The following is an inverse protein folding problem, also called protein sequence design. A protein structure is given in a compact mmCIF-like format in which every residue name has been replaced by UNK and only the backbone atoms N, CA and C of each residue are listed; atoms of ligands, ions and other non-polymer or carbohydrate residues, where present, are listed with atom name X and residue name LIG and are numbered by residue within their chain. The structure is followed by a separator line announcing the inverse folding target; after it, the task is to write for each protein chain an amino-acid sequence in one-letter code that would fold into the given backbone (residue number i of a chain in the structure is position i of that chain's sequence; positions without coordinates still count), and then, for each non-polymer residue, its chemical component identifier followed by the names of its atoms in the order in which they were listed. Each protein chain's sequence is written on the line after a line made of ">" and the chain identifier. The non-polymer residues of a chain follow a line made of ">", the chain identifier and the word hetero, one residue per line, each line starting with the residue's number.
data_IF_026228038493
#
_entry.id   IF_026228038493
#
_cell.length_a   1.000
_cell.length_b   1.000
_cell.length_c   1.000
_cell.angle_alpha   90.00
_cell.angle_beta   90.00
_cell.angle_gamma   90.00
#
_symmetry.space_group_name_H-M   'P 1'
#
loop_
_entity.id
_entity.type
_entity.pdbx_description
1 polymer ?
#
# COMPACT_ATOMS: atom_id res chain seq x y z
N UNK A 1 -30.64 26.04 -57.86
CA UNK A 1 -31.30 25.01 -57.01
C UNK A 1 -30.33 23.88 -58.01
N UNK A 2 -29.19 22.92 -57.17
CA UNK A 2 -28.66 22.76 -56.16
C UNK A 2 -27.59 22.37 -56.26
N UNK A 3 -26.41 22.92 -55.14
CA UNK A 3 -25.46 21.92 -54.55
C UNK A 3 -24.94 22.25 -53.22
N UNK A 4 -25.56 22.45 -52.30
CA UNK A 4 -25.15 22.78 -50.85
C UNK A 4 -25.23 21.69 -50.14
N UNK A 5 -25.56 20.39 -50.86
CA UNK A 5 -25.73 18.95 -50.37
C UNK A 5 -24.03 18.52 -49.56
N UNK A 6 -22.91 19.14 -51.08
CA UNK A 6 -21.72 18.70 -50.72
C UNK A 6 -20.63 19.10 -49.78
N UNK A 7 -21.10 20.44 -49.28
CA UNK A 7 -20.36 21.01 -48.16
C UNK A 7 -20.81 20.42 -46.58
N UNK A 8 -21.83 20.34 -46.21
CA UNK A 8 -22.68 19.71 -45.15
C UNK A 8 -22.06 18.44 -45.04
N UNK A 9 -21.46 17.42 -45.68
CA UNK A 9 -20.99 16.45 -45.27
C UNK A 9 -19.72 16.62 -44.70
N UNK A 10 -18.85 17.57 -44.99
CA UNK A 10 -17.71 17.16 -44.85
C UNK A 10 -17.57 18.18 -43.55
N UNK A 11 -17.95 18.89 -43.03
CA UNK A 11 -18.18 19.13 -41.46
C UNK A 11 -18.75 17.98 -40.73
N UNK A 12 -19.65 17.44 -41.40
CA UNK A 12 -20.28 16.25 -39.99
C UNK A 12 -19.27 15.11 -39.87
N UNK A 13 -18.58 14.72 -40.30
CA UNK A 13 -17.04 13.54 -40.63
C UNK A 13 -16.23 14.41 -39.57
N UNK A 14 -15.65 15.74 -39.33
CA UNK A 14 -14.64 16.55 -38.75
C UNK A 14 -15.41 16.24 -37.22
N UNK A 15 -16.43 16.34 -36.70
CA UNK A 15 -16.99 16.83 -35.57
C UNK A 15 -17.01 15.57 -34.55
N UNK A 16 -16.80 14.16 -35.24
CA UNK A 16 -16.69 12.99 -34.49
C UNK A 16 -15.79 12.47 -33.76
N UNK A 17 -14.29 12.81 -34.51
CA UNK A 17 -13.36 13.01 -33.60
C UNK A 17 -12.58 14.07 -32.47
N UNK A 18 -13.96 14.69 -31.96
CA UNK A 18 -13.61 15.53 -30.66
C UNK A 18 -13.98 15.00 -29.56
N UNK A 19 -14.68 13.89 -29.73
CA UNK A 19 -15.89 13.47 -28.72
C UNK A 19 -15.19 11.88 -27.93
N UNK A 20 -13.98 11.62 -28.25
CA UNK A 20 -13.41 10.22 -27.74
C UNK A 20 -12.56 10.75 -26.37
N UNK A 21 -12.67 11.73 -25.98
CA UNK A 21 -11.81 11.48 -24.74
C UNK A 21 -11.83 9.86 -23.73
N UNK A 22 -10.80 9.60 -23.90
CA UNK A 22 -10.73 8.52 -22.29
C UNK A 22 -10.98 9.19 -21.51
N UNK A 23 -12.55 8.89 -21.13
CA UNK A 23 -12.93 9.76 -19.10
C UNK A 23 -11.61 8.28 -18.87
N UNK A 24 -10.64 8.66 -17.79
CA UNK A 24 -10.44 8.56 -17.06
C UNK A 24 -11.40 8.53 -15.99
N UNK A 25 -11.79 7.44 -16.37
CA UNK A 25 -12.53 6.74 -15.27
C UNK A 25 -12.17 6.12 -14.34
N UNK A 26 -11.27 6.07 -13.45
CA UNK A 26 -10.35 6.39 -12.24
C UNK A 26 -11.89 5.26 -11.63
N UNK A 27 -11.28 3.61 -11.49
CA UNK A 27 -12.24 2.67 -11.18
C UNK A 27 -12.28 2.73 -9.66
N UNK A 28 -14.01 2.66 -9.42
CA UNK A 28 -14.61 2.46 -7.92
C UNK A 28 -13.89 1.70 -7.03
N UNK A 29 -13.45 2.53 -5.75
CA UNK A 29 -12.25 1.80 -4.76
C UNK A 29 -13.35 0.07 -4.45
N UNK A 30 -12.69 -0.64 -4.71
CA UNK A 30 -14.14 -2.31 -4.26
C UNK A 30 -13.21 -2.41 -3.01
N UNK A 31 -14.48 -2.48 -2.21
CA UNK A 31 -14.56 -3.03 -0.80
C UNK A 31 -14.45 -4.26 -0.71
N UNK A 32 -12.97 -5.12 0.38
CA UNK A 32 -13.34 -6.44 0.66
C UNK A 32 -13.35 -6.57 2.02
N UNK A 33 -13.18 -5.27 2.92
CA UNK A 33 -13.64 -5.86 4.29
C UNK A 33 -13.69 -4.22 4.97
N UNK A 34 -14.67 -4.10 5.82
CA UNK A 34 -14.87 -2.35 5.95
C UNK A 34 -16.14 -3.02 7.37
N UNK A 35 -15.03 -2.60 8.72
CA UNK A 35 -15.70 -2.28 10.24
C UNK A 35 -14.95 -1.16 10.55
N UNK A 36 -15.31 -0.75 12.22
CA UNK A 36 -14.07 -0.33 12.99
C UNK A 36 -13.23 -0.65 13.00
N UNK A 37 -12.41 -1.61 13.33
CA UNK A 37 -11.08 -1.83 13.46
C UNK A 37 -10.32 -2.70 12.07
N UNK A 38 -10.99 -2.77 10.97
CA UNK A 38 -10.41 -3.03 10.06
C UNK A 38 -11.19 -2.33 8.69
N UNK A 39 -10.60 -2.49 7.79
CA UNK A 39 -10.66 -1.80 6.00
C UNK A 39 -9.68 -2.13 5.27
N UNK A 40 -10.37 -2.95 4.52
CA UNK A 40 -9.77 -3.72 3.20
C UNK A 40 -10.29 -3.13 1.72
N UNK A 41 -9.50 -2.57 1.19
CA UNK A 41 -10.05 -2.05 -0.22
C UNK A 41 -9.25 -1.86 -1.36
N UNK A 42 -9.18 -2.49 -2.05
CA UNK A 42 -8.36 -2.49 -3.49
C UNK A 42 -8.67 -1.19 -4.03
N UNK A 43 -7.83 -0.83 -4.79
CA UNK A 43 -7.72 0.54 -5.45
C UNK A 43 -6.36 0.66 -6.24
N UNK A 44 -6.31 1.59 -7.38
CA UNK A 44 -4.84 2.25 -7.51
C UNK A 44 -4.24 3.17 -7.17
N UNK A 45 -3.21 2.38 -7.32
CA UNK A 45 -1.37 3.09 -6.60
C UNK A 45 -1.54 4.34 -6.66
N UNK A 46 -1.41 4.79 -5.00
CA UNK A 46 -1.63 6.49 -5.03
C UNK A 46 -0.41 6.79 -5.74
N UNK A 47 -0.65 8.45 -6.28
CA UNK A 47 0.33 9.25 -7.10
C UNK A 47 1.41 9.36 -6.01
N UNK A 48 2.70 9.59 -6.87
CA UNK A 48 4.31 10.03 -5.85
C UNK A 48 5.05 8.30 -5.62
N UNK A 49 4.40 7.04 -5.97
CA UNK A 49 5.21 6.19 -5.98
C UNK A 49 5.78 5.69 -7.06
N UNK A 50 6.61 5.12 -7.46
CA UNK A 50 7.67 3.90 -8.77
C UNK A 50 6.28 3.78 -9.29
N UNK A 51 6.34 3.82 -10.62
CA UNK A 51 5.25 2.93 -11.27
C UNK A 51 5.77 1.60 -11.62
N UNK A 52 5.17 0.29 -10.83
CA UNK A 52 5.65 -1.02 -10.79
C UNK A 52 4.45 -1.52 -11.79
N UNK A 53 3.87 -0.88 -12.57
CA UNK A 53 3.19 -2.12 -13.65
C UNK A 53 3.71 -2.47 -14.59
N UNK A 54 2.72 -3.57 -14.72
CA UNK A 54 1.68 -4.50 -14.50
C UNK A 54 1.74 -5.24 -13.33
N UNK A 55 1.17 -5.06 -12.11
CA UNK A 55 1.49 -6.01 -10.59
C UNK A 55 1.10 -7.35 -11.56
N UNK A 56 1.33 -8.50 -10.86
CA UNK A 56 1.02 -9.73 -11.41
C UNK A 56 -0.29 -10.69 -10.41
N UNK A 57 -1.36 -9.69 -10.75
CA UNK A 57 -2.85 -9.85 -10.40
C UNK A 57 -3.85 -10.43 -11.16
N UNK A 58 -4.59 -11.47 -10.95
CA UNK A 58 -5.10 -11.95 -9.26
C UNK A 58 -4.12 -12.77 -9.09
N UNK A 59 -3.21 -12.87 -7.82
CA UNK A 59 -2.32 -13.97 -7.63
C UNK A 59 -2.61 -14.29 -6.29
N UNK A 60 -3.41 -15.48 -6.28
CA UNK A 60 -3.72 -16.00 -4.84
C UNK A 60 -2.20 -16.60 -3.83
N UNK A 61 -2.39 -15.65 -2.98
CA UNK A 61 -1.69 -15.96 -1.93
C UNK A 61 -2.16 -16.38 -0.65
N UNK A 62 -1.84 -17.64 -0.16
CA UNK A 62 -2.75 -18.28 0.96
C UNK A 62 -2.82 -17.40 2.85
N UNK A 63 -3.70 -17.54 2.94
CA UNK A 63 -4.15 -16.56 4.17
C UNK A 63 -2.99 -16.52 5.75
N UNK A 64 -2.40 -18.24 5.64
CA UNK A 64 -1.12 -18.23 6.49
C UNK A 64 -0.14 -17.92 6.02
N UNK A 65 0.04 -18.08 4.86
CA UNK A 65 1.33 -17.20 4.25
C UNK A 65 1.00 -15.62 4.42
N UNK A 66 0.47 -15.13 4.20
CA UNK A 66 0.09 -13.63 4.36
C UNK A 66 0.25 -13.40 6.36
N UNK A 67 -0.44 -14.32 6.67
CA UNK A 67 -0.08 -14.36 8.56
C UNK A 67 1.46 -14.35 8.38
N UNK A 68 2.42 -15.39 8.28
CA UNK A 68 3.97 -15.33 8.11
C UNK A 68 4.58 -13.64 7.72
N UNK A 69 4.20 -13.34 6.98
CA UNK A 69 4.50 -12.45 6.47
C UNK A 69 4.35 -11.07 7.32
N UNK A 70 2.69 -10.58 7.82
CA UNK A 70 2.76 -9.78 8.92
C UNK A 70 3.12 -9.75 10.29
N UNK A 71 3.40 -11.03 10.31
CA UNK A 71 3.89 -11.68 11.75
C UNK A 71 5.49 -11.21 12.28
N UNK A 72 6.16 -11.42 10.70
CA UNK A 72 7.98 -11.34 10.82
C UNK A 72 7.91 -9.72 10.53
N UNK A 73 6.99 -8.93 10.67
CA UNK A 73 7.68 -7.50 10.21
C UNK A 73 7.63 -6.61 11.29
N UNK A 74 8.91 -6.16 11.98
CA UNK A 74 9.41 -5.42 12.48
C UNK A 74 10.10 -3.95 12.03
N UNK A 75 10.13 -2.77 13.14
CA UNK A 75 10.22 -1.73 12.67
C UNK A 75 11.39 -1.15 14.23
N UNK A 76 12.46 -0.39 13.95
CA UNK A 76 13.24 0.11 14.26
C UNK A 76 12.44 1.76 14.29
N UNK A 77 12.63 2.41 15.92
CA UNK A 77 12.49 4.25 15.78
C UNK A 77 14.25 4.51 15.60
N UNK A 78 14.30 5.44 14.91
CA UNK A 78 15.52 6.15 14.69
C UNK A 78 16.09 6.56 16.09
N UNK A 79 17.16 6.49 16.99
CA UNK A 79 17.56 6.79 17.52
C UNK A 79 18.92 8.03 17.55
N UNK A 80 18.90 9.68 18.12
CA UNK A 80 19.91 10.74 17.93
C UNK A 80 21.03 10.07 18.20
N UNK A 81 21.04 9.18 19.28
CA UNK A 81 22.18 8.34 19.80
C UNK A 81 23.54 7.60 19.32
N UNK A 82 24.37 7.78 18.57
CA UNK A 82 24.94 6.46 18.27
C UNK A 82 25.22 5.46 19.22
N UNK A 83 24.63 3.96 19.03
CA UNK A 83 24.69 2.79 19.70
C UNK A 83 23.55 2.25 20.26
N UNK A 84 22.44 3.58 20.78
CA UNK A 84 20.95 3.33 21.28
C UNK A 84 20.04 2.85 20.05
N UNK A 85 20.24 1.57 19.55
CA UNK A 85 19.00 0.90 18.34
C UNK A 85 18.49 0.25 19.69
N UNK A 86 17.17 0.94 19.18
CA UNK A 86 15.91 0.71 20.32
C UNK A 86 15.52 -0.95 19.90
N UNK A 87 15.33 -1.62 20.27
CA UNK A 87 14.68 -3.18 20.33
C UNK A 87 13.66 -2.64 19.19
N UNK A 88 13.80 -3.96 18.04
CA UNK A 88 12.98 -3.92 17.11
C UNK A 88 11.24 -4.24 17.58
N UNK A 89 10.36 -3.43 17.19
CA UNK A 89 9.15 -3.68 17.53
C UNK A 89 8.28 -4.35 16.38
N UNK A 90 7.44 -5.29 16.68
CA UNK A 90 6.60 -5.73 15.49
C UNK A 90 5.77 -4.70 15.05
N UNK A 91 5.38 -4.44 13.99
CA UNK A 91 4.87 -3.69 12.85
C UNK A 91 3.32 -4.25 13.43
N UNK A 92 2.83 -4.61 13.03
CA UNK A 92 1.04 -5.27 13.26
C UNK A 92 1.37 -6.12 14.74
N UNK A 93 0.48 -5.97 15.82
CA UNK A 93 -0.09 -7.00 16.52
C UNK A 93 -0.12 -8.55 16.30
N UNK A 94 -0.46 -9.61 16.89
CA UNK A 94 -0.60 -10.87 16.79
C UNK A 94 -2.36 -11.20 16.25
N UNK A 95 -3.18 -10.40 17.07
CA UNK A 95 -4.52 -10.01 16.94
C UNK A 95 -4.53 -8.90 15.04
N UNK A 96 -3.71 -7.90 15.24
CA UNK A 96 -3.67 -7.63 14.16
C UNK A 96 -3.48 -7.98 12.79
N UNK A 97 -2.43 -9.21 12.74
CA UNK A 97 -1.86 -9.77 11.96
C UNK A 97 -3.27 -11.18 11.56
N UNK A 98 -3.09 -11.65 12.48
CA UNK A 98 -4.57 -12.82 12.44
C UNK A 98 -5.90 -11.86 11.71
N UNK A 99 -6.48 -10.67 11.78
CA UNK A 99 -7.43 -10.22 12.22
C UNK A 99 -7.11 -9.50 10.02
N UNK A 100 -6.18 -9.13 10.06
CA UNK A 100 -6.25 -8.44 8.84
C UNK A 100 -5.76 -9.20 7.46
N UNK A 101 -4.77 -10.57 7.83
CA UNK A 101 -4.46 -11.78 6.92
C UNK A 101 -5.38 -12.23 6.09
N UNK A 102 -6.72 -12.65 6.29
CA UNK A 102 -7.66 -13.52 5.51
C UNK A 102 -7.74 -12.60 4.25
N UNK A 103 -8.47 -11.04 4.79
CA UNK A 103 -8.99 -9.67 4.19
C UNK A 103 -7.56 -9.68 2.98
N UNK A 104 -6.64 -9.68 3.02
CA UNK A 104 -5.68 -9.45 2.26
C UNK A 104 -5.50 -10.46 1.73
N UNK A 105 -5.38 -11.57 1.80
CA UNK A 105 -4.73 -12.81 0.98
C UNK A 105 -6.49 -12.90 -0.04
N UNK A 106 -7.66 -12.53 0.75
CA UNK A 106 -8.96 -12.45 -0.45
C UNK A 106 -8.84 -11.15 -1.21
N UNK A 107 -8.12 -10.35 -1.16
CA UNK A 107 -8.20 -8.67 -1.48
C UNK A 107 -7.35 -8.83 -2.96
N UNK A 108 -6.12 -9.65 -2.50
CA UNK A 108 -4.95 -9.73 -3.54
C UNK A 108 -5.21 -11.14 -4.64
N UNK A 109 -6.02 -12.34 -4.01
CA UNK A 109 -6.85 -12.91 -5.08
C UNK A 109 -7.87 -12.53 -6.32
N UNK A 110 -8.25 -11.25 -5.49
CA UNK A 110 -9.49 -10.35 -6.40
C UNK A 110 -8.66 -9.01 -7.29
N UNK A 111 -7.74 -8.45 -6.75
CA UNK A 111 -7.06 -7.84 -7.28
C UNK A 111 -6.82 -7.45 -9.12
N UNK A 112 -6.77 -6.59 -9.38
CA UNK A 112 -6.16 -6.44 -11.13
C UNK A 112 -5.23 -6.19 -10.67
N UNK A 113 -4.20 -6.14 -12.21
CA UNK A 113 -2.80 -5.79 -12.34
C UNK A 113 -2.45 -4.24 -12.08
N UNK A 114 -3.62 -3.74 -12.11
CA UNK A 114 -3.35 -1.97 -11.67
C UNK A 114 -3.50 -1.78 -10.32
N UNK A 115 -4.13 -2.37 -9.27
CA UNK A 115 -4.50 -2.13 -8.20
C UNK A 115 -3.78 -3.23 -7.11
N UNK A 116 -3.84 -2.16 -5.96
CA UNK A 116 -3.25 -2.53 -4.55
C UNK A 116 -3.93 -2.39 -3.61
N UNK A 117 -4.11 -3.79 -2.90
CA UNK A 117 -4.82 -4.07 -1.57
C UNK A 117 -4.35 -2.89 0.05
N UNK A 118 -5.25 -1.89 -0.13
CA UNK A 118 -4.87 -0.62 0.74
C UNK A 118 -5.60 -1.37 2.25
N UNK A 119 -5.20 -1.20 3.23
CA UNK A 119 -5.40 -1.68 4.67
C UNK A 119 -5.45 -0.61 5.89
N UNK A 120 -6.08 -0.72 6.48
CA UNK A 120 -6.15 0.00 7.74
C UNK A 120 -6.61 -0.68 8.87
N UNK A 121 -5.83 -0.70 10.03
CA UNK A 121 -6.03 -2.22 11.03
C UNK A 121 -5.83 -1.45 12.63
N UNK A 122 -6.78 -1.77 13.19
CA UNK A 122 -6.62 -0.61 14.31
C UNK A 122 -6.17 -1.83 15.40
N UNK A 123 -5.83 -1.48 16.92
CA UNK A 123 -5.28 -2.22 17.57
C UNK A 123 -6.39 -2.79 19.05
N UNK A 124 -7.35 -3.75 19.40
CA UNK A 124 -7.90 -4.32 19.73
C UNK A 124 -8.46 -3.39 20.37
N UNK A 125 -7.26 -2.80 21.79
CA UNK A 125 -7.41 -2.30 23.11
C UNK A 125 -7.56 -0.75 22.64
N UNK A 126 -7.19 0.23 21.88
CA UNK A 126 -7.38 1.26 21.19
C UNK A 126 -7.93 1.42 20.03
N UNK A 127 -8.37 1.70 19.57
CA UNK A 127 -8.96 1.75 18.40
C UNK A 127 -8.68 3.03 17.43
N UNK A 128 -7.96 4.17 18.65
CA UNK A 128 -7.33 5.11 17.84
C UNK A 128 -6.25 5.29 17.32
N UNK A 129 -5.66 3.88 16.73
CA UNK A 129 -4.60 3.27 16.82
C UNK A 129 -4.63 2.45 15.85
N UNK A 130 -4.06 3.02 14.77
CA UNK A 130 -4.34 2.68 13.21
C UNK A 130 -3.09 2.30 12.74
N UNK A 131 -3.04 0.94 12.21
CA UNK A 131 -1.44 1.02 10.83
C UNK A 131 -2.17 0.64 9.66
N UNK A 132 -1.41 1.51 9.09
CA UNK A 132 -2.15 1.67 7.31
C UNK A 132 -1.05 1.41 6.37
N UNK A 133 -1.49 0.76 5.46
CA UNK A 133 -0.42 0.70 4.32
C UNK A 133 -1.46 -0.15 3.15
N UNK A 134 -0.21 -0.61 2.04
CA UNK A 134 -0.66 -1.03 1.54
C UNK A 134 0.21 -2.37 0.84
N UNK A 135 -0.20 -3.21 0.12
CA UNK A 135 -0.21 -4.86 -0.37
C UNK A 135 -0.07 -4.87 -1.90
N UNK A 136 0.45 -5.77 -2.34
CA UNK A 136 0.08 -5.96 -4.02
C UNK A 136 1.12 -7.02 -4.14
N UNK A 137 1.47 -8.33 -5.39
CA UNK A 137 2.27 -8.96 -5.87
C UNK A 137 2.54 -8.79 -7.03
N UNK A 138 3.70 -8.37 -7.06
CA UNK A 138 4.51 -8.51 -8.37
C UNK A 138 5.78 -9.73 -8.80
N UNK A 139 5.51 -9.99 -9.73
CA UNK A 139 6.57 -11.61 -9.57
C UNK A 139 6.00 -12.81 -8.96
N UNK A 140 7.04 -13.34 -7.83
CA UNK A 140 6.66 -13.73 -7.15
C UNK A 140 6.88 -13.75 -5.61
N UNK A 141 6.61 -12.36 -5.49
CA UNK A 141 7.33 -11.27 -4.23
C UNK A 141 6.07 -10.28 -3.41
N UNK A 142 5.55 -10.96 -2.89
CA UNK A 142 4.64 -9.77 -2.05
C UNK A 142 5.46 -8.43 -1.34
N UNK A 143 4.90 -7.17 -2.17
CA UNK A 143 5.42 -5.68 -1.66
C UNK A 143 4.15 -5.12 -0.72
N UNK A 144 4.86 -4.88 0.44
CA UNK A 144 4.25 -4.56 1.90
C UNK A 144 5.04 -3.04 1.99
N UNK A 145 4.24 -1.80 1.80
CA UNK A 145 3.92 -0.62 2.58
C UNK A 145 3.76 -0.23 3.51
N UNK A 146 4.06 0.18 4.90
CA UNK A 146 3.95 0.82 5.66
C UNK A 146 3.66 2.24 5.51
N UNK A 147 2.26 2.97 5.71
CA UNK A 147 2.07 4.55 5.46
C UNK A 147 2.11 5.16 6.90
N UNK A 148 1.44 4.53 7.87
CA UNK A 148 1.35 4.96 8.86
C UNK A 148 1.28 3.50 10.17
N UNK A 149 2.34 3.86 11.18
CA UNK A 149 2.63 2.72 12.52
C UNK A 149 1.40 3.40 13.58
N UNK A 150 0.97 2.56 14.04
CA UNK A 150 0.21 2.90 15.76
C UNK A 150 1.84 3.32 16.18
N UNK A 151 1.13 4.48 17.10
CA UNK A 151 2.17 5.35 18.14
C UNK A 151 2.32 4.14 19.50
N UNK A 152 3.14 4.43 20.45
CA UNK A 152 3.11 3.98 21.58
C UNK A 152 2.69 4.72 22.28
N UNK A 153 2.03 4.19 23.41
CA UNK A 153 1.09 4.76 24.62
C UNK A 153 1.48 5.71 25.37
N UNK A 154 2.75 5.47 25.86
CA UNK A 154 3.94 6.17 26.32
C UNK A 154 4.45 7.45 26.07
N UNK A 155 3.56 8.54 25.84
CA UNK A 155 4.32 9.72 25.61
C UNK A 155 3.85 10.13 27.51
N UNK A 156 4.37 10.43 28.40
CA UNK A 156 3.98 10.98 29.76
C UNK A 156 4.26 11.94 29.08
N UNK A 157 2.71 12.97 29.86
CA UNK A 157 2.91 13.83 29.13
C UNK A 157 4.08 15.24 28.73
N UNK A 158 4.52 15.15 27.79
CA UNK A 158 5.87 16.31 27.12
C UNK A 158 5.02 17.53 26.94
N UNK A 159 5.30 18.74 26.83
CA UNK A 159 5.28 19.60 26.85
C UNK A 159 5.59 20.02 25.20
N UNK A 160 4.88 21.26 25.43
CA UNK A 160 4.72 21.19 23.24
C UNK A 160 5.82 22.10 22.71
N UNK A 161 7.29 21.87 23.02
CA UNK A 161 8.29 22.31 22.52
C UNK A 161 8.52 20.97 21.61
N UNK A 162 8.28 21.10 20.81
CA UNK A 162 8.90 20.35 19.26
C UNK A 162 9.51 19.10 19.10
N UNK A 163 8.51 17.51 19.54
CA UNK A 163 9.26 16.15 19.45
C UNK A 163 9.77 16.27 18.29
N UNK A 164 11.07 15.76 18.05
CA UNK A 164 11.79 15.32 16.84
C UNK A 164 10.88 14.43 16.37
N UNK A 165 10.40 14.25 15.19
CA UNK A 165 9.44 13.18 14.36
C UNK A 165 10.31 11.71 14.23
N UNK A 166 9.82 11.00 14.88
CA UNK A 166 11.10 10.23 15.18
C UNK A 166 10.54 9.08 14.26
N UNK A 167 12.34 9.60 13.34
CA UNK A 167 11.87 8.67 11.74
C UNK A 167 11.84 7.15 12.45
N UNK A 168 11.13 6.28 11.98
CA UNK A 168 10.92 4.84 12.07
C UNK A 168 11.47 4.47 10.73
N UNK A 169 11.92 2.92 10.46
CA UNK A 169 11.97 2.44 9.32
C UNK A 169 11.91 0.69 9.72
N UNK A 170 11.29 0.24 8.75
CA UNK A 170 11.05 -1.74 8.41
C UNK A 170 12.23 -2.10 8.79
N UNK A 171 12.67 -3.07 9.40
CA UNK A 171 13.51 -3.28 9.82
C UNK A 171 13.11 -5.01 9.21
N UNK A 172 13.89 -5.47 7.70
CA UNK A 172 13.71 -6.48 7.12
C UNK A 172 14.18 -7.84 7.79
N UNK A 173 13.64 -9.18 8.00
CA UNK A 173 13.96 -10.39 8.60
C UNK A 173 14.62 -10.77 6.91
N UNK A 174 14.99 -12.16 7.46
CA UNK A 174 16.03 -12.76 6.69
C UNK A 174 15.67 -13.06 5.32
N UNK A 175 14.72 -13.50 5.13
CA UNK A 175 13.71 -13.77 3.85
C UNK A 175 13.11 -12.39 2.87
N UNK A 176 13.31 -11.13 3.77
CA UNK A 176 13.31 -9.61 3.68
C UNK A 176 14.00 -9.07 3.28
N UNK A 177 13.52 -7.77 2.36
CA UNK A 177 14.61 -6.88 1.82
C UNK A 177 13.56 -5.66 1.78
N UNK A 178 14.33 -4.16 1.67
CA UNK A 178 13.74 -3.38 1.50
C UNK A 178 13.61 -3.04 -0.38
N UNK A 179 12.44 -1.99 -0.86
CA UNK A 179 12.71 -1.43 -2.31
C UNK A 179 13.80 -0.83 -2.33
N UNK A 180 14.31 -0.52 -3.46
CA UNK A 180 15.44 0.30 -4.09
C UNK A 180 15.01 0.85 -5.50
N UNK A 181 14.97 2.08 -5.46
CA UNK A 181 14.98 2.56 -6.63
C UNK A 181 15.72 2.32 -7.69
N UNK A 182 16.77 1.75 -7.55
CA UNK A 182 18.17 1.52 -8.02
C UNK A 182 19.35 0.25 -7.82
N UNK A 183 19.47 0.07 -8.89
CA UNK A 183 20.60 -1.11 -8.26
C UNK A 183 21.80 -0.99 -7.45
N UNK A 184 21.80 -1.20 -6.54
CA UNK A 184 22.66 -1.06 -4.88
C UNK A 184 22.83 -0.52 -4.24
N UNK A 185 21.27 -0.55 -3.77
CA UNK A 185 20.43 0.07 -2.66
C UNK A 185 20.48 1.70 -2.84
N UNK A 186 20.90 1.99 -3.69
CA UNK A 186 20.59 4.04 -4.19
C UNK A 186 19.01 4.55 -4.03
N UNK A 187 18.32 5.31 -3.03
CA UNK A 187 16.89 5.56 -2.84
C UNK A 187 15.78 4.28 -2.33
N UNK A 188 16.48 3.70 -1.44
CA UNK A 188 16.06 2.41 -0.61
C UNK A 188 14.61 3.37 -0.36
N UNK A 189 13.76 3.08 0.03
CA UNK A 189 12.31 2.76 0.66
C UNK A 189 12.19 2.26 1.94
N UNK A 190 12.40 3.07 2.65
CA UNK A 190 12.82 2.61 4.14
C UNK A 190 11.42 1.72 4.86
N UNK A 191 10.11 2.64 4.44
CA UNK A 191 8.73 1.62 5.08
C UNK A 191 8.30 0.76 4.50
N UNK A 192 8.75 0.19 2.52
CA UNK A 192 8.49 -0.68 2.06
C UNK A 192 9.55 -1.54 1.77
N UNK A 193 8.90 -3.34 2.51
CA UNK A 193 9.75 -3.97 2.40
C UNK A 193 8.80 -5.31 1.11
N UNK A 194 9.76 -6.60 0.62
CA UNK A 194 9.77 -6.94 -0.05
C UNK A 194 9.56 -8.48 -0.01
N UNK A 195 8.89 -9.15 0.16
CA UNK A 195 9.04 -10.78 0.67
C UNK A 195 8.98 -11.53 -0.26
N UNK A 196 9.78 -12.57 -1.04
CA UNK A 196 9.67 -13.89 -1.85
C UNK A 196 8.60 -14.74 -0.95
N UNK A 197 7.33 -14.84 -2.16
CA UNK A 197 6.42 -16.31 -1.56
C UNK A 197 7.05 -17.61 -2.24
N UNK A 198 8.09 -17.40 -3.10
CA UNK A 198 8.79 -18.89 -2.95
C UNK A 198 10.17 -19.04 -2.29
#
# INVERSE_FOLDING_TARGET
>A
MNSIAGKVLILAALSIVLGSSPSCVSRPNLVIHQSDALSVVLREMPSGRPSLEPHNHPYRVPSNVVLEVLASLDYGEGSLLPFSQGQPRRVFSRGQAELLAPELSKALGQALPQEVAAFSVADEDRPDRLTKGLSFVLGDELHLIVDELRKPSYQGEQQPFQQPVSRWELIPGSKQRHYATRPGGKGMTTNWIITPLR
#
